data_IF_157977895474
#
_entry.id   IF_157977895474
#
_cell.length_a   1.000
_cell.length_b   1.000
_cell.length_c   1.000
_cell.angle_alpha   90.00
_cell.angle_beta   90.00
_cell.angle_gamma   90.00
#
_symmetry.space_group_name_H-M   'P 1'
#
loop_
_entity.id
_entity.type
_entity.pdbx_description
1 polymer ?
#
# COMPACT_ATOMS: atom_id res chain seq x y z
N UNK A 1 -41.24 -13.43 -17.29
CA UNK A 1 -42.18 -12.96 -16.44
C UNK A 1 -41.82 -12.46 -15.14
N UNK A 2 -42.15 -10.84 -14.52
CA UNK A 2 -42.41 -10.05 -13.83
C UNK A 2 -42.35 -10.89 -12.44
N UNK A 3 -41.69 -11.48 -11.18
CA UNK A 3 -41.71 -11.36 -9.71
C UNK A 3 -42.76 -10.74 -9.14
N UNK A 4 -43.08 -11.07 -8.42
CA UNK A 4 -44.57 -10.08 -7.95
C UNK A 4 -43.92 -9.99 -6.38
N UNK A 5 -43.17 -9.20 -5.64
CA UNK A 5 -43.23 -9.27 -4.32
C UNK A 5 -43.72 -9.87 -3.28
N UNK A 6 -43.28 -9.95 -2.39
CA UNK A 6 -44.05 -10.49 -1.07
C UNK A 6 -45.67 -9.82 -1.22
N UNK A 7 -45.33 -8.80 -0.08
CA UNK A 7 -46.01 -7.98 0.59
C UNK A 7 -47.58 -7.71 -0.71
N UNK A 8 -47.44 -7.71 -2.46
CA UNK A 8 -48.12 -7.55 -3.33
C UNK A 8 -48.81 -8.54 -3.06
N UNK A 9 -47.99 -10.43 -2.87
CA UNK A 9 -49.20 -11.17 -2.52
C UNK A 9 -49.71 -11.32 -1.57
N UNK A 10 -49.51 -11.02 -0.36
CA UNK A 10 -49.99 -11.19 0.92
C UNK A 10 -50.91 -9.45 0.65
N UNK A 11 -50.70 -8.76 0.13
CA UNK A 11 -52.00 -7.78 0.04
C UNK A 11 -53.62 -8.49 -1.05
N UNK A 12 -52.51 -9.15 -1.79
CA UNK A 12 -54.01 -9.90 -3.14
C UNK A 12 -54.73 -10.86 -2.24
N UNK A 13 -53.40 -11.79 -1.20
CA UNK A 13 -54.41 -12.86 -0.74
C UNK A 13 -55.19 -12.08 0.60
N UNK A 14 -55.23 -11.63 1.33
CA UNK A 14 -55.74 -10.23 2.52
C UNK A 14 -57.11 -10.19 1.67
N UNK A 15 -56.88 -9.44 0.73
CA UNK A 15 -58.06 -8.94 0.14
C UNK A 15 -59.15 -9.49 -0.58
N UNK A 16 -58.65 -10.72 -0.95
CA UNK A 16 -59.79 -12.32 -1.29
C UNK A 16 -60.24 -12.40 0.06
N UNK A 17 -59.65 -12.53 0.75
CA UNK A 17 -60.16 -13.43 2.00
C UNK A 17 -61.16 -12.32 2.61
N UNK A 18 -60.93 -10.90 2.70
CA UNK A 18 -61.92 -10.38 3.47
C UNK A 18 -62.77 -9.68 2.59
N UNK A 19 -62.90 -10.04 1.22
CA UNK A 19 -63.97 -9.67 0.24
C UNK A 19 -64.76 -11.14 -0.08
N UNK A 20 -65.14 -11.45 0.54
CA UNK A 20 -66.19 -13.02 0.19
C UNK A 20 -65.41 -14.39 -0.53
N UNK A 21 -64.49 -13.71 -0.69
CA UNK A 21 -63.36 -14.88 -1.46
C UNK A 21 -63.78 -14.63 -3.09
N UNK A 22 -64.13 -13.97 -3.29
CA UNK A 22 -64.08 -13.21 -4.85
C UNK A 22 -62.99 -13.82 -5.54
N UNK A 23 -62.51 -14.73 -6.49
CA UNK A 23 -61.51 -14.20 -7.31
C UNK A 23 -61.17 -13.63 -8.57
N UNK A 24 -62.20 -13.07 -9.14
CA UNK A 24 -62.20 -12.62 -10.21
C UNK A 24 -61.89 -11.40 -9.74
N UNK A 25 -63.00 -10.81 -9.19
CA UNK A 25 -62.39 -9.24 -8.27
C UNK A 25 -61.74 -8.97 -8.01
N UNK A 26 -60.98 -10.08 -7.31
CA UNK A 26 -59.30 -9.67 -6.75
C UNK A 26 -58.28 -10.13 -8.08
N UNK A 27 -58.44 -10.60 -8.99
CA UNK A 27 -57.35 -11.40 -9.97
C UNK A 27 -57.55 -9.43 -10.85
N UNK A 28 -58.62 -9.29 -11.23
CA UNK A 28 -59.08 -7.69 -11.99
C UNK A 28 -58.05 -6.76 -10.72
N UNK A 29 -58.43 -5.98 -10.02
CA UNK A 29 -58.04 -5.58 -9.00
C UNK A 29 -56.13 -5.32 -8.77
N UNK A 30 -55.54 -6.64 -8.13
CA UNK A 30 -54.75 -6.62 -8.13
C UNK A 30 -53.53 -6.94 -10.04
N UNK A 31 -54.36 -7.45 -10.90
CA UNK A 31 -53.87 -7.29 -12.20
C UNK A 31 -52.81 -8.56 -12.28
N UNK A 32 -53.49 -10.15 -11.66
CA UNK A 32 -52.96 -10.87 -11.45
C UNK A 32 -53.88 -12.17 -12.31
N UNK A 33 -52.85 -13.09 -12.66
CA UNK A 33 -53.63 -14.25 -12.75
C UNK A 33 -54.34 -15.10 -11.95
N UNK A 34 -55.66 -15.84 -12.26
CA UNK A 34 -56.40 -16.70 -11.52
C UNK A 34 -55.75 -17.84 -10.81
N UNK A 35 -54.57 -18.74 -11.72
CA UNK A 35 -54.04 -19.82 -11.06
C UNK A 35 -52.80 -19.21 -10.58
N UNK A 36 -52.12 -17.81 -10.08
CA UNK A 36 -51.26 -17.07 -9.35
C UNK A 36 -51.78 -17.10 -8.23
N UNK A 37 -52.97 -16.26 -7.71
CA UNK A 37 -53.79 -15.89 -6.77
C UNK A 37 -54.27 -17.17 -5.88
N UNK A 38 -54.91 -18.05 -6.85
CA UNK A 38 -55.42 -19.63 -6.00
C UNK A 38 -54.29 -20.35 -5.46
N UNK A 39 -52.98 -19.93 -6.22
CA UNK A 39 -51.63 -21.01 -5.79
C UNK A 39 -51.40 -20.23 -4.01
N UNK A 40 -51.34 -18.64 -4.03
CA UNK A 40 -51.15 -17.94 -3.07
C UNK A 40 -51.58 -17.82 -2.26
N UNK A 41 -53.43 -17.83 -2.25
CA UNK A 41 -54.22 -18.12 -1.25
C UNK A 41 -54.31 -19.81 -0.53
N UNK A 42 -53.90 -21.11 -1.35
CA UNK A 42 -53.50 -22.08 -0.54
C UNK A 42 -51.96 -21.99 0.09
N UNK A 43 -51.02 -21.12 -0.48
CA UNK A 43 -49.82 -21.65 0.08
C UNK A 43 -49.88 -20.16 1.62
N UNK A 44 -50.90 -19.96 1.50
CA UNK A 44 -50.95 -18.74 2.70
C UNK A 44 -51.66 -19.71 3.85
N UNK A 45 -52.73 -20.56 3.41
CA UNK A 45 -53.87 -20.99 4.20
C UNK A 45 -53.29 -22.16 5.32
N UNK A 46 -52.26 -22.66 4.08
CA UNK A 46 -50.96 -23.96 4.33
C UNK A 46 -49.99 -23.55 5.33
N UNK A 47 -49.30 -22.22 5.52
CA UNK A 47 -47.98 -22.10 5.79
C UNK A 47 -48.34 -20.73 6.68
N UNK A 48 -49.40 -20.22 6.75
CA UNK A 48 -49.47 -18.63 7.24
C UNK A 48 -48.65 -17.77 6.69
N UNK A 49 -47.78 -18.09 6.09
CA UNK A 49 -46.92 -17.12 4.23
C UNK A 49 -46.07 -17.25 3.70
N UNK A 50 -46.18 -16.15 2.74
CA UNK A 50 -45.71 -16.27 1.18
C UNK A 50 -44.37 -15.78 1.04
N UNK A 51 -43.70 -15.74 2.34
CA UNK A 51 -42.00 -15.79 2.04
C UNK A 51 -41.42 -16.85 1.63
N UNK A 52 -40.55 -16.88 0.44
CA UNK A 52 -39.99 -17.33 -0.33
C UNK A 52 -39.21 -18.30 1.03
N UNK A 53 -39.12 -19.29 1.27
CA UNK A 53 -37.96 -19.84 1.80
C UNK A 53 -36.35 -19.79 1.22
N UNK A 54 -35.54 -19.54 1.70
CA UNK A 54 -34.13 -18.86 1.16
C UNK A 54 -33.56 -20.78 1.25
N UNK A 55 -33.55 -21.00 -0.71
CA UNK A 55 -32.81 -22.48 -0.69
C UNK A 55 -31.98 -23.12 0.34
N UNK A 56 -31.54 -23.28 0.95
CA UNK A 56 -30.28 -24.14 1.81
C UNK A 56 -29.34 -25.04 0.77
N UNK A 57 -28.63 -24.20 0.58
CA UNK A 57 -27.71 -24.90 -0.59
C UNK A 57 -26.97 -26.26 0.25
N UNK A 58 -27.44 -27.51 -0.16
CA UNK A 58 -26.78 -28.89 0.38
C UNK A 58 -25.76 -29.50 0.07
N UNK A 59 -25.48 -29.23 -1.04
CA UNK A 59 -23.76 -29.83 -1.42
C UNK A 59 -23.20 -28.60 -1.40
N UNK A 60 -22.55 -27.64 -0.49
CA UNK A 60 -21.20 -26.84 -0.46
C UNK A 60 -19.75 -27.80 -0.18
N UNK A 61 -19.61 -27.42 -1.63
CA UNK A 61 -18.24 -28.45 -1.81
C UNK A 61 -16.91 -27.71 -0.59
N UNK A 62 -17.38 -26.31 -0.38
CA UNK A 62 -16.20 -25.33 0.20
C UNK A 62 -17.14 -26.11 1.76
N UNK A 63 -16.36 -26.68 2.57
CA UNK A 63 -16.07 -26.47 4.14
C UNK A 63 -15.89 -25.72 4.63
N UNK A 64 -15.98 -25.09 6.62
CA UNK A 64 -15.38 -24.24 6.97
C UNK A 64 -13.37 -24.52 7.53
N UNK A 65 -13.61 -25.82 7.24
CA UNK A 65 -12.40 -26.51 7.48
C UNK A 65 -11.44 -26.40 6.14
N UNK A 66 -11.71 -26.05 5.11
CA UNK A 66 -11.11 -26.03 3.75
C UNK A 66 -11.13 -24.39 3.93
N UNK A 67 -11.89 -23.86 4.11
CA UNK A 67 -11.18 -22.58 3.98
C UNK A 67 -10.59 -21.88 5.04
N UNK A 68 -10.63 -22.46 6.27
CA UNK A 68 -9.46 -22.58 7.35
C UNK A 68 -7.94 -22.79 6.89
N UNK A 69 -7.49 -23.93 6.28
CA UNK A 69 -6.85 -24.57 5.76
C UNK A 69 -6.30 -23.46 4.82
N UNK A 70 -7.03 -23.09 3.63
CA UNK A 70 -6.55 -21.91 2.81
C UNK A 70 -5.89 -20.55 3.32
N UNK A 71 -6.85 -20.40 4.57
CA UNK A 71 -6.28 -19.10 5.30
C UNK A 71 -5.08 -19.27 5.94
N UNK A 72 -4.57 -20.21 6.95
CA UNK A 72 -3.52 -20.48 7.19
C UNK A 72 -2.54 -20.94 6.05
N UNK A 73 -2.80 -21.42 4.94
CA UNK A 73 -2.07 -21.94 3.99
C UNK A 73 -0.93 -20.53 3.25
N UNK A 74 -1.98 -19.54 3.54
CA UNK A 74 -1.52 -18.33 2.31
C UNK A 74 -0.66 -17.57 3.37
N UNK A 75 -0.73 -17.70 4.58
CA UNK A 75 0.27 -16.74 5.73
C UNK A 75 1.97 -17.48 5.73
N UNK A 76 2.04 -18.80 5.43
CA UNK A 76 3.03 -19.67 5.16
C UNK A 76 3.73 -19.37 4.15
N UNK A 77 2.91 -19.74 3.20
CA UNK A 77 2.71 -19.39 1.56
C UNK A 77 2.44 -18.37 0.77
N UNK A 78 2.63 -17.10 0.52
CA UNK A 78 2.18 -16.40 0.31
C UNK A 78 2.27 -16.19 -1.00
N UNK A 79 3.40 -17.09 -1.70
CA UNK A 79 3.19 -17.31 -3.27
C UNK A 79 2.68 -17.88 -4.36
N UNK A 80 1.78 -19.36 -3.50
CA UNK A 80 1.11 -20.10 -4.19
C UNK A 80 0.50 -19.30 -5.26
N UNK A 81 -0.17 -20.19 -6.00
CA UNK A 81 -0.87 -20.21 -7.42
C UNK A 81 -2.20 -20.73 -6.98
N UNK A 82 -3.28 -19.68 -7.12
CA UNK A 82 -4.85 -20.28 -7.30
C UNK A 82 -4.98 -21.81 -7.77
N UNK A 83 -4.28 -22.11 -8.86
CA UNK A 83 -4.32 -23.90 -9.41
C UNK A 83 -3.38 -24.46 -8.13
N UNK A 84 -1.99 -24.05 -7.53
CA UNK A 84 -1.65 -24.72 -6.40
C UNK A 84 -2.79 -25.23 -5.30
N UNK A 85 -3.40 -23.92 -4.82
CA UNK A 85 -4.23 -24.82 -3.89
C UNK A 85 -5.45 -25.21 -4.27
N UNK A 86 -6.10 -25.08 -5.78
CA UNK A 86 -6.64 -26.51 -6.28
C UNK A 86 -5.95 -27.59 -5.55
N UNK A 87 -5.22 -27.95 -6.48
CA UNK A 87 -4.27 -29.14 -5.88
C UNK A 87 -4.13 -29.31 -4.86
N UNK A 88 -3.50 -29.01 -4.02
CA UNK A 88 -3.89 -28.66 -2.42
C UNK A 88 -4.99 -29.40 -1.55
N UNK A 89 -5.90 -28.76 -2.08
CA UNK A 89 -7.17 -29.09 -1.52
C UNK A 89 -7.78 -30.70 -2.08
N UNK A 90 -7.38 -30.48 -2.75
CA UNK A 90 -7.66 -32.14 -3.52
C UNK A 90 -6.70 -33.21 -2.77
N UNK A 91 -5.32 -32.97 -2.70
CA UNK A 91 -5.04 -33.89 -1.86
C UNK A 91 -4.98 -34.09 -0.33
N UNK A 92 -5.58 -32.85 0.13
CA UNK A 92 -5.91 -33.28 1.68
C UNK A 92 -7.02 -33.50 1.75
N UNK A 93 -8.56 -33.16 1.47
CA UNK A 93 -9.56 -33.26 0.99
C UNK A 93 -10.66 -34.03 0.40
N UNK A 94 -10.05 -34.17 -0.58
CA UNK A 94 -10.71 -35.06 -1.64
C UNK A 94 -11.66 -34.47 -2.73
N UNK A 95 -11.30 -33.06 -2.49
CA UNK A 95 -12.47 -31.98 -3.28
C UNK A 95 -11.58 -31.33 -4.07
N UNK A 96 -12.04 -31.49 -5.67
CA UNK A 96 -11.96 -30.47 -6.26
C UNK A 96 -12.53 -28.77 -6.44
N UNK A 97 -11.66 -28.55 -6.19
CA UNK A 97 -12.50 -27.02 -6.17
C UNK A 97 -11.26 -26.67 -7.37
N UNK A 98 -12.16 -25.20 -8.52
CA UNK A 98 -11.95 -24.44 -9.44
C UNK A 98 -10.99 -23.29 -8.94
N UNK A 99 -10.16 -22.81 -9.97
CA UNK A 99 -9.24 -21.49 -9.32
C UNK A 99 -10.59 -20.36 -8.97
N UNK A 100 -11.45 -20.48 -10.08
CA UNK A 100 -12.55 -19.33 -9.22
C UNK A 100 -12.97 -19.38 -7.51
N UNK A 101 -13.25 -20.71 -7.52
CA UNK A 101 -13.69 -21.10 -5.98
C UNK A 101 -12.70 -20.33 -5.17
N UNK A 102 -11.37 -21.04 -5.19
CA UNK A 102 -10.41 -20.67 -4.33
C UNK A 102 -10.07 -18.86 -4.38
N UNK A 103 -10.64 -18.04 -5.61
CA UNK A 103 -10.13 -16.79 -5.36
C UNK A 103 -11.43 -16.10 -4.56
N UNK A 104 -12.73 -16.77 -4.86
CA UNK A 104 -14.01 -16.53 -4.19
C UNK A 104 -13.46 -16.11 -2.59
N UNK A 105 -13.07 -17.38 -2.24
CA UNK A 105 -12.58 -17.99 -0.66
C UNK A 105 -11.38 -16.45 -0.23
N UNK A 106 -10.72 -16.95 -0.89
CA UNK A 106 -9.42 -15.51 -0.62
C UNK A 106 -10.10 -13.91 -0.66
N UNK A 107 -11.10 -13.75 -1.66
CA UNK A 107 -12.02 -12.74 -1.42
C UNK A 107 -12.69 -12.44 -0.40
N UNK A 108 -13.37 -13.25 0.07
CA UNK A 108 -14.33 -13.79 0.82
C UNK A 108 -13.67 -12.82 2.30
N UNK A 109 -12.51 -13.32 2.37
CA UNK A 109 -11.08 -13.28 3.68
C UNK A 109 -10.27 -11.76 3.10
N UNK A 110 -10.35 -11.32 2.49
CA UNK A 110 -9.99 -9.65 2.06
C UNK A 110 -8.66 -10.07 1.87
N UNK A 111 -8.05 -11.29 1.15
CA UNK A 111 -6.98 -11.58 0.65
C UNK A 111 -6.82 -11.58 -0.92
N UNK A 112 -6.47 -10.60 -1.02
CA UNK A 112 -5.87 -10.39 -2.31
C UNK A 112 -4.31 -9.95 -3.18
N UNK A 113 -4.25 -10.48 -4.36
CA UNK A 113 -2.77 -10.70 -4.84
C UNK A 113 -2.07 -9.07 -4.68
N UNK A 114 -0.79 -9.22 -4.57
CA UNK A 114 -0.16 -8.72 -3.84
C UNK A 114 1.20 -8.42 -4.41
N UNK A 115 1.87 -6.86 -5.27
CA UNK A 115 3.28 -7.33 -5.39
C UNK A 115 3.98 -7.94 -4.91
N UNK A 116 4.73 -8.71 -4.69
CA UNK A 116 5.89 -9.19 -3.74
C UNK A 116 6.88 -8.13 -3.20
N UNK A 117 7.36 -7.61 -2.63
CA UNK A 117 7.99 -6.78 -2.07
C UNK A 117 9.34 -7.59 -1.58
N UNK A 118 10.53 -8.08 -1.83
CA UNK A 118 11.71 -9.00 -1.14
C UNK A 118 12.53 -7.96 0.01
N UNK A 119 12.44 -8.43 1.19
CA UNK A 119 13.46 -7.31 2.04
C UNK A 119 14.61 -7.97 2.44
N UNK A 120 15.26 -8.12 2.02
CA UNK A 120 17.22 -8.58 2.69
C UNK A 120 17.10 -8.41 3.94
N UNK A 121 16.77 -9.20 4.57
CA UNK A 121 17.95 -9.47 6.74
C UNK A 121 18.78 -10.24 6.26
N UNK A 122 19.93 -10.04 6.65
CA UNK A 122 21.00 -10.72 6.79
C UNK A 122 20.93 -12.12 7.90
N UNK A 123 21.20 -13.13 7.96
CA UNK A 123 20.89 -14.04 8.84
C UNK A 123 21.68 -14.05 10.11
N UNK A 124 22.71 -13.63 9.87
CA UNK A 124 23.57 -12.96 10.97
C UNK A 124 22.43 -12.28 11.81
N UNK A 125 21.62 -11.60 11.72
CA UNK A 125 20.87 -10.61 12.27
C UNK A 125 19.54 -11.21 12.96
N UNK A 126 18.95 -12.28 12.14
CA UNK A 126 17.76 -12.54 12.85
C UNK A 126 17.55 -12.67 14.18
N UNK A 127 16.77 -11.83 14.96
CA UNK A 127 16.40 -12.13 16.36
C UNK A 127 16.94 -10.68 16.47
N UNK A 128 17.77 -10.17 16.08
CA UNK A 128 18.00 -8.69 16.65
C UNK A 128 17.13 -7.55 15.89
N UNK A 129 16.41 -7.64 14.95
CA UNK A 129 15.76 -6.55 14.53
C UNK A 129 14.89 -5.79 15.66
N UNK A 130 14.20 -6.52 16.47
CA UNK A 130 13.06 -6.02 17.66
C UNK A 130 14.05 -5.14 18.10
N UNK A 131 15.30 -5.48 18.31
CA UNK A 131 15.72 -5.14 19.72
C UNK A 131 16.35 -3.83 18.96
N UNK A 132 17.05 -3.81 17.62
CA UNK A 132 17.16 -2.77 17.41
C UNK A 132 16.22 -1.20 16.47
N UNK A 133 15.34 -2.09 16.54
CA UNK A 133 13.79 -1.14 16.55
C UNK A 133 13.66 -0.42 18.04
N UNK A 134 13.51 -1.33 18.90
CA UNK A 134 13.35 -0.76 20.34
C UNK A 134 14.49 0.12 21.02
N UNK A 135 15.37 0.27 20.61
CA UNK A 135 16.46 1.09 21.02
C UNK A 135 16.32 2.39 19.59
N UNK A 136 16.17 2.11 19.05
CA UNK A 136 16.16 3.50 17.65
C UNK A 136 14.72 3.96 18.47
N UNK A 137 13.80 3.44 18.65
CA UNK A 137 12.39 4.08 18.93
C UNK A 137 12.82 5.17 20.00
N UNK A 138 13.41 4.51 21.34
CA UNK A 138 13.65 5.18 22.73
C UNK A 138 14.17 6.07 22.62
N UNK A 139 15.46 6.11 21.42
CA UNK A 139 15.98 7.40 21.19
C UNK A 139 15.19 8.19 20.67
N UNK A 140 14.48 8.08 20.07
CA UNK A 140 13.93 8.66 19.25
C UNK A 140 12.79 9.52 20.01
N UNK A 141 12.23 8.87 20.58
CA UNK A 141 11.18 9.30 21.64
C UNK A 141 11.94 11.11 22.50
N UNK A 142 12.94 11.27 22.63
CA UNK A 142 13.44 11.90 23.45
C UNK A 142 13.67 13.31 22.61
N UNK A 143 12.98 13.19 21.02
CA UNK A 143 13.07 14.29 20.38
C UNK A 143 11.65 14.64 19.91
N UNK A 144 11.54 15.65 19.49
CA UNK A 144 10.46 16.55 18.70
C UNK A 144 10.55 16.34 17.24
N UNK A 145 9.84 15.52 16.25
CA UNK A 145 9.83 15.40 14.79
C UNK A 145 10.15 16.50 14.22
N UNK A 146 9.53 18.24 14.32
CA UNK A 146 10.02 19.20 14.32
C UNK A 146 11.33 19.87 14.39
N UNK A 147 12.37 18.96 15.46
CA UNK A 147 13.61 19.23 15.62
C UNK A 147 14.52 18.10 15.10
N UNK A 148 13.66 17.25 13.74
CA UNK A 148 14.46 16.03 13.54
C UNK A 148 14.99 16.78 11.94
N UNK A 149 16.14 16.46 11.45
CA UNK A 149 16.73 16.38 9.91
C UNK A 149 17.13 15.17 10.03
N UNK A 150 16.23 14.64 8.39
CA UNK A 150 17.18 13.15 8.08
C UNK A 150 17.94 14.18 6.83
N UNK A 151 19.01 13.42 6.71
CA UNK A 151 20.13 13.29 5.41
C UNK A 151 20.73 12.20 4.79
N UNK A 152 20.05 12.04 3.60
CA UNK A 152 20.73 10.96 2.26
C UNK A 152 21.22 11.06 1.58
N UNK A 153 21.53 10.35 0.66
CA UNK A 153 21.53 9.94 -0.31
C UNK A 153 21.09 9.44 -1.31
N UNK A 154 20.55 9.66 -2.64
CA UNK A 154 20.01 9.15 -3.95
C UNK A 154 20.37 9.16 -5.25
N UNK A 155 20.52 7.94 -5.66
CA UNK A 155 20.71 8.09 -7.05
C UNK A 155 19.73 8.54 -8.45
N UNK A 156 19.95 9.06 -9.36
CA UNK A 156 19.02 9.59 -9.90
C UNK A 156 19.34 9.87 -11.63
N UNK A 157 19.03 8.95 -12.52
CA UNK A 157 19.28 8.77 -13.79
C UNK A 157 19.06 9.55 -14.75
N UNK A 158 19.53 10.19 -16.20
CA UNK A 158 18.60 10.44 -17.34
C UNK A 158 17.93 9.56 -17.73
N UNK A 159 16.56 10.19 -18.50
CA UNK A 159 16.00 9.39 -19.05
C UNK A 159 15.22 7.92 -18.30
N UNK A 160 14.76 8.33 -17.04
CA UNK A 160 14.06 7.62 -15.96
C UNK A 160 12.71 7.85 -16.36
N UNK A 161 12.07 6.29 -16.67
CA UNK A 161 10.49 6.60 -17.17
C UNK A 161 9.96 5.92 -16.10
N UNK A 162 8.38 6.28 -15.79
CA UNK A 162 7.51 5.30 -15.29
C UNK A 162 7.38 3.99 -15.87
N UNK A 163 7.04 2.99 -14.71
CA UNK A 163 6.96 1.61 -14.92
C UNK A 163 5.88 1.29 -15.28
N UNK A 164 4.72 1.69 -15.36
CA UNK A 164 3.66 1.80 -15.75
C UNK A 164 3.02 2.62 -16.76
N UNK A 165 1.87 2.40 -17.44
CA UNK A 165 1.22 3.20 -18.24
C UNK A 165 -0.42 3.00 -18.66
N UNK A 166 -1.23 2.90 -19.68
CA UNK A 166 -2.17 2.63 -20.29
C UNK A 166 -2.62 2.34 -21.21
N UNK A 167 -2.88 1.47 -21.65
CA UNK A 167 -2.96 1.13 -23.17
C UNK A 167 -4.79 0.54 -23.36
N UNK A 168 -4.83 0.16 -24.94
CA UNK A 168 -6.08 -0.82 -24.53
C UNK A 168 -6.15 -2.28 -24.63
N UNK A 169 -7.07 -2.71 -23.63
CA UNK A 169 -6.36 -4.37 -23.75
C UNK A 169 -6.05 -5.19 -24.98
N UNK A 170 -5.04 -6.04 -24.54
CA UNK A 170 -4.44 -6.71 -25.92
C UNK A 170 -3.38 -6.12 -26.25
N UNK A 171 -2.96 -4.32 -26.14
CA UNK A 171 -1.86 -3.61 -26.57
C UNK A 171 -0.75 -3.43 -25.99
N UNK A 172 0.82 -3.06 -25.82
CA UNK A 172 1.19 -2.69 -25.43
C UNK A 172 1.72 -1.66 -25.25
N UNK A 173 1.95 -0.93 -23.72
CA UNK A 173 2.44 0.98 -23.67
C UNK A 173 3.98 0.78 -24.32
N UNK A 174 4.09 1.18 -25.06
CA UNK A 174 5.22 2.05 -25.11
C UNK A 174 5.33 3.53 -25.40
N UNK A 175 6.41 4.25 -24.70
CA UNK A 175 7.21 5.52 -24.19
C UNK A 175 8.54 5.54 -25.69
N UNK A 176 8.59 6.27 -26.07
CA UNK A 176 9.85 6.01 -27.60
C UNK A 176 10.33 7.47 -26.17
N UNK A 177 12.05 6.77 -26.56
CA UNK A 177 12.75 7.37 -25.90
C UNK A 177 14.23 7.72 -26.45
N UNK A 178 14.76 8.98 -26.39
CA UNK A 178 16.27 8.85 -27.11
C UNK A 178 16.42 7.87 -26.99
N UNK A 179 17.38 7.53 -25.49
CA UNK A 179 18.06 6.56 -24.95
C UNK A 179 17.90 5.92 -24.07
N UNK A 180 18.09 5.18 -23.61
CA UNK A 180 18.20 4.32 -22.33
C UNK A 180 18.53 4.98 -20.98
N UNK A 181 18.12 4.77 -20.12
CA UNK A 181 18.53 5.53 -18.60
C UNK A 181 19.82 4.92 -18.44
N UNK A 182 21.54 6.27 -18.55
CA UNK A 182 22.59 5.77 -18.72
C UNK A 182 23.94 6.46 -17.50
N UNK A 183 23.61 8.13 -17.49
CA UNK A 183 24.02 8.55 -16.91
C UNK A 183 23.41 8.85 -15.43
N UNK A 184 24.52 8.52 -14.59
CA UNK A 184 24.09 8.28 -13.04
C UNK A 184 24.06 9.53 -12.27
N UNK A 185 23.53 10.05 -11.53
CA UNK A 185 23.62 11.58 -10.82
C UNK A 185 23.48 10.83 -9.24
N UNK A 186 24.18 11.42 -8.41
CA UNK A 186 24.39 11.09 -6.80
C UNK A 186 23.13 12.40 -5.94
N UNK A 187 22.23 12.41 -5.84
CA UNK A 187 21.35 14.02 -4.88
C UNK A 187 21.75 13.53 -3.71
N UNK A 188 22.50 13.97 -2.75
CA UNK A 188 22.29 14.57 -1.30
C UNK A 188 21.86 15.19 -0.85
N UNK A 189 20.96 15.12 -0.03
CA UNK A 189 19.51 16.22 0.28
C UNK A 189 19.16 16.03 1.70
N UNK A 190 18.86 16.76 2.31
CA UNK A 190 18.76 16.99 4.10
C UNK A 190 17.06 17.66 3.96
N UNK A 191 16.19 17.04 4.66
CA UNK A 191 15.08 17.45 4.77
C UNK A 191 14.69 17.48 6.40
N UNK A 192 13.36 18.14 6.66
CA UNK A 192 12.94 18.66 7.92
C UNK A 192 11.41 18.50 7.93
N UNK A 193 10.61 18.36 9.45
CA UNK A 193 9.18 18.22 8.76
C UNK A 193 8.81 19.71 8.08
N UNK A 194 9.51 21.11 8.10
CA UNK A 194 8.91 22.08 7.76
C UNK A 194 9.07 22.45 5.99
N UNK A 195 10.42 21.78 5.59
CA UNK A 195 10.65 22.14 4.55
C UNK A 195 12.07 21.52 4.10
N UNK A 196 12.54 21.35 2.60
CA UNK A 196 13.43 20.82 2.04
C UNK A 196 14.82 21.24 2.29
N UNK A 197 15.35 21.05 4.03
CA UNK A 197 16.84 22.06 4.57
C UNK A 197 17.75 22.08 3.02
N UNK A 198 18.25 21.45 2.26
CA UNK A 198 18.78 21.92 1.34
C UNK A 198 19.19 20.34 0.31
N UNK A 199 19.93 20.82 -0.79
CA UNK A 199 20.32 19.11 -1.74
C UNK A 199 21.59 20.05 -2.32
N UNK A 200 22.14 18.53 -3.00
CA UNK A 200 23.57 19.07 -3.96
C UNK A 200 23.79 17.91 -5.09
N UNK A 201 23.64 18.29 -6.48
CA UNK A 201 23.16 17.04 -7.37
C UNK A 201 24.96 16.69 -7.68
N UNK A 202 25.89 15.60 -7.50
CA UNK A 202 26.82 15.26 -7.93
C UNK A 202 26.93 14.29 -9.04
N UNK A 203 27.59 14.76 -10.10
CA UNK A 203 27.94 13.78 -11.11
C UNK A 203 28.16 12.22 -10.87
N UNK A 204 28.04 11.18 -11.38
CA UNK A 204 28.70 10.28 -11.36
C UNK A 204 30.03 9.78 -11.34
N UNK A 205 30.59 9.47 -10.03
CA UNK A 205 32.35 9.33 -10.10
C UNK A 205 32.99 7.89 -9.43
N UNK A 206 33.81 7.50 -9.61
CA UNK A 206 34.11 6.52 -9.37
C UNK A 206 34.06 6.48 -7.40
N UNK A 207 33.62 5.83 -6.60
CA UNK A 207 33.36 5.85 -5.32
C UNK A 207 31.92 6.29 -4.93
N UNK A 208 31.35 6.73 -5.93
CA UNK A 208 30.34 7.86 -5.36
C UNK A 208 30.18 8.94 -4.72
N UNK A 209 28.98 9.26 -3.56
CA UNK A 209 29.21 10.24 -2.62
C UNK A 209 30.23 9.45 -1.32
N UNK A 210 31.65 10.34 -1.18
CA UNK A 210 32.36 10.16 -0.18
C UNK A 210 32.22 11.30 1.17
N UNK A 211 32.19 11.00 2.38
CA UNK A 211 32.89 11.44 3.43
C UNK A 211 32.72 13.11 3.82
N UNK A 212 34.04 13.53 2.44
CA UNK A 212 34.33 14.92 2.39
C UNK A 212 32.83 15.94 1.83
N UNK A 213 32.14 15.14 0.70
CA UNK A 213 31.17 15.55 0.55
C UNK A 213 29.89 15.74 1.44
N UNK A 214 29.73 14.76 2.15
CA UNK A 214 28.28 15.08 3.28
C UNK A 214 28.92 15.86 4.07
N UNK A 215 30.04 15.87 5.27
CA UNK A 215 30.90 17.17 5.81
C UNK A 215 30.83 18.09 4.97
N UNK A 216 31.11 18.53 3.75
CA UNK A 216 30.78 20.15 3.21
C UNK A 216 29.48 20.22 3.10
N UNK A 217 28.53 19.71 2.71
CA UNK A 217 27.31 19.63 2.67
C UNK A 217 26.46 19.73 4.01
N UNK A 218 26.94 19.21 5.23
CA UNK A 218 26.32 19.54 6.20
C UNK A 218 26.98 20.86 7.06
N UNK A 219 28.34 21.14 6.87
CA UNK A 219 28.84 22.52 6.91
C UNK A 219 28.21 23.80 6.73
N UNK A 220 28.15 23.51 5.23
CA UNK A 220 27.36 24.91 4.29
C UNK A 220 25.71 25.09 4.57
N UNK A 221 25.07 23.53 5.13
CA UNK A 221 23.57 23.89 4.94
C UNK A 221 23.11 23.54 6.42
N UNK A 222 23.27 22.78 7.22
CA UNK A 222 22.72 22.53 8.61
C UNK A 222 23.38 23.40 9.51
N UNK A 223 25.08 23.11 9.51
CA UNK A 223 25.77 23.13 11.08
C UNK A 223 25.68 24.55 12.12
N UNK A 224 25.86 25.70 11.28
CA UNK A 224 25.43 26.74 11.44
C UNK A 224 23.97 27.79 11.35
N UNK A 225 22.81 26.79 11.00
CA UNK A 225 21.73 26.95 11.02
C UNK A 225 20.54 26.20 11.50
N UNK A 226 21.15 25.34 12.32
CA UNK A 226 20.36 24.29 12.91
C UNK A 226 20.92 23.66 14.51
N UNK A 227 20.76 24.25 15.25
CA UNK A 227 21.19 23.79 16.45
C UNK A 227 20.05 22.89 17.19
N UNK A 228 20.45 21.98 18.81
CA UNK A 228 19.67 20.76 18.93
C UNK A 228 18.25 20.06 18.30
N UNK A 229 18.72 19.67 17.27
CA UNK A 229 18.51 19.07 16.57
C UNK A 229 18.86 17.51 16.41
N UNK A 230 17.83 16.69 16.19
CA UNK A 230 18.93 15.33 16.13
C UNK A 230 18.76 15.18 13.95
N UNK A 231 19.75 14.68 14.19
CA UNK A 231 20.30 14.40 12.76
C UNK A 231 19.53 12.56 12.13
N UNK A 232 19.20 12.58 11.61
CA UNK A 232 19.29 10.79 11.01
C UNK A 232 19.76 10.91 9.81
N UNK A 233 20.90 9.84 9.79
CA UNK A 233 21.30 9.51 8.90
C UNK A 233 20.96 8.03 8.75
N UNK A 234 21.43 7.30 7.23
CA UNK A 234 21.34 5.44 7.12
C UNK A 234 23.16 5.30 7.67
N UNK A 235 22.59 4.03 8.18
CA UNK A 235 24.05 3.02 8.64
C UNK A 235 25.45 2.86 7.68
N UNK A 236 25.48 3.42 6.26
CA UNK A 236 26.57 3.48 5.76
C UNK A 236 27.88 3.65 6.57
N UNK A 237 28.91 2.15 5.62
CA UNK A 237 29.71 3.13 6.53
C UNK A 237 30.51 4.45 6.33
N UNK A 238 29.97 4.78 5.29
CA UNK A 238 30.66 6.54 4.92
C UNK A 238 29.80 7.62 6.17
N UNK A 239 29.10 7.03 6.68
CA UNK A 239 28.15 7.94 7.75
C UNK A 239 28.70 7.77 8.84
N UNK A 240 29.59 6.63 9.09
CA UNK A 240 30.03 6.03 10.30
C UNK A 240 31.14 6.76 10.87
N UNK A 241 31.53 8.08 9.47
CA UNK A 241 33.62 8.14 10.14
C UNK A 241 33.52 8.74 11.41
N UNK A 242 34.16 9.09 12.11
CA UNK A 242 34.76 9.45 13.35
C UNK A 242 33.99 10.93 12.94
N UNK A 243 34.87 11.69 11.58
CA UNK A 243 34.58 12.50 11.64
C UNK A 243 33.21 13.77 11.24
N UNK A 244 32.55 12.89 10.72
CA UNK A 244 30.89 13.36 10.99
C UNK A 244 30.47 12.80 12.10
N UNK A 245 30.78 12.46 13.18
CA UNK A 245 30.30 12.36 14.49
C UNK A 245 30.71 13.53 15.04
N UNK A 246 31.88 13.72 14.94
CA UNK A 246 32.37 15.06 16.24
C UNK A 246 31.50 16.08 15.33
N UNK A 247 31.84 16.63 14.30
CA UNK A 247 31.70 17.71 13.53
C UNK A 247 29.62 17.85 13.63
N UNK A 248 28.97 16.59 13.87
CA UNK A 248 27.80 17.29 14.13
C UNK A 248 27.26 17.29 15.87
N UNK A 249 28.23 16.75 16.54
CA UNK A 249 28.09 16.60 17.94
C UNK A 249 28.86 17.96 18.26
N UNK A 250 30.18 18.40 18.11
CA UNK A 250 30.56 19.90 18.01
C UNK A 250 29.30 20.93 17.22
N UNK A 251 28.47 20.82 16.67
CA UNK A 251 27.86 21.76 16.12
C UNK A 251 26.07 21.79 17.29
N UNK A 252 26.14 21.59 18.02
CA UNK A 252 25.20 21.24 19.47
C UNK A 252 24.15 19.93 18.91
N UNK A 253 24.42 19.38 18.08
CA UNK A 253 23.13 18.11 17.27
C UNK A 253 23.71 16.52 18.09
N UNK A 254 22.47 15.97 17.74
CA UNK A 254 23.29 14.66 17.92
C UNK A 254 22.50 13.86 16.74
N UNK A 255 23.32 13.15 16.47
CA UNK A 255 23.69 11.87 15.32
C UNK A 255 22.53 10.66 15.82
N UNK A 256 22.05 10.33 15.11
CA UNK A 256 21.13 8.74 15.61
C UNK A 256 21.22 8.66 13.47
N UNK A 257 21.70 6.99 13.43
CA UNK A 257 21.70 5.86 12.83
C UNK A 257 20.11 5.66 12.12
N UNK A 258 19.55 5.79 11.44
CA UNK A 258 18.33 4.45 10.98
C UNK A 258 18.74 2.89 10.76
N UNK A 259 17.79 2.48 11.43
CA UNK A 259 17.83 0.90 11.82
C UNK A 259 17.88 0.07 10.31
N UNK A 260 19.09 -0.77 10.09
CA UNK A 260 19.43 -1.34 8.58
C UNK A 260 18.55 -2.08 8.19
N UNK A 261 18.18 -1.92 7.03
CA UNK A 261 17.07 -2.78 6.15
C UNK A 261 15.41 -2.43 6.71
N UNK A 262 15.35 -1.10 7.94
CA UNK A 262 14.04 -0.90 8.15
C UNK A 262 13.85 0.83 7.22
N UNK A 263 13.59 1.05 6.00
CA UNK A 263 13.57 2.48 5.53
C UNK A 263 12.64 3.39 6.03
N UNK A 264 11.73 2.47 6.57
CA UNK A 264 10.71 3.70 7.54
C UNK A 264 11.44 4.30 8.45
N UNK A 265 12.42 3.83 9.33
CA UNK A 265 13.41 4.86 10.58
C UNK A 265 13.70 5.82 9.47
N UNK A 266 13.51 6.11 8.25
CA UNK A 266 14.45 7.18 7.72
C UNK A 266 13.28 8.03 6.72
N UNK A 267 12.76 8.73 7.84
CA UNK A 267 11.67 9.75 6.43
C UNK A 267 12.13 10.53 5.23
N UNK A 268 13.36 10.52 4.79
CA UNK A 268 13.90 10.72 3.57
C UNK A 268 13.75 9.94 2.29
N UNK A 269 13.61 8.82 2.74
CA UNK A 269 13.02 7.38 1.69
C UNK A 269 11.75 7.64 1.01
N UNK A 270 10.24 8.09 2.08
CA UNK A 270 9.55 8.31 1.60
C UNK A 270 9.60 9.61 0.51
N UNK A 271 10.33 10.74 0.61
CA UNK A 271 10.53 12.28 0.20
C UNK A 271 11.46 11.56 -0.96
N UNK A 272 11.77 11.02 -1.12
CA UNK A 272 12.85 10.20 -2.31
C UNK A 272 11.97 9.64 -3.32
N UNK A 273 11.23 8.68 -3.00
CA UNK A 273 10.51 8.33 -3.84
C UNK A 273 8.97 8.92 -4.63
N UNK A 274 8.84 10.25 -3.52
CA UNK A 274 7.93 11.10 -4.08
C UNK A 274 8.99 11.87 -5.21
N UNK A 275 9.75 12.40 -5.16
CA UNK A 275 10.80 13.04 -5.77
C UNK A 275 11.05 12.74 -7.09
N UNK A 276 11.58 11.03 -6.97
CA UNK A 276 11.38 10.24 -8.12
C UNK A 276 10.47 9.94 -8.90
N UNK A 277 9.60 10.07 -8.39
CA UNK A 277 8.12 9.72 -9.20
C UNK A 277 7.64 11.22 -10.20
N UNK A 278 8.33 11.90 -9.76
CA UNK A 278 7.74 13.33 -10.78
C UNK A 278 8.95 13.44 -11.41
N UNK A 279 10.31 12.94 -10.71
CA UNK A 279 11.08 13.38 -12.17
C UNK A 279 11.54 12.42 -13.32
N UNK A 280 10.67 10.91 -13.14
CA UNK A 280 9.83 9.97 -14.04
C UNK A 280 9.29 10.61 -14.86
N UNK A 281 8.14 11.55 -14.63
CA UNK A 281 7.14 12.34 -14.72
C UNK A 281 7.77 13.09 -16.54
N UNK A 282 8.55 13.66 -16.04
CA UNK A 282 9.28 14.72 -16.38
C UNK A 282 10.26 14.02 -17.53
N UNK A 283 10.94 12.98 -16.93
CA UNK A 283 11.88 12.33 -18.12
C UNK A 283 13.33 13.15 -18.27
N UNK A 284 14.22 13.86 -17.54
CA UNK A 284 15.05 14.88 -17.74
C UNK A 284 15.74 14.45 -18.79
N UNK A 285 16.81 14.70 -19.36
CA UNK A 285 17.09 13.99 -20.69
C UNK A 285 18.95 14.57 -20.33
N UNK A 286 19.39 15.81 -19.89
CA UNK A 286 20.25 16.68 -19.44
C UNK A 286 20.66 16.72 -18.13
N UNK A 287 22.43 17.04 -17.57
CA UNK A 287 22.43 17.58 -16.06
C UNK A 287 21.79 18.72 -16.05
N UNK A 288 21.28 20.26 -16.63
CA UNK A 288 21.09 21.40 -16.39
C UNK A 288 19.31 20.75 -16.47
N UNK A 289 18.68 19.90 -17.01
CA UNK A 289 17.27 19.50 -17.06
C UNK A 289 17.14 19.09 -15.82
N UNK A 290 17.63 17.73 -15.29
CA UNK A 290 17.63 17.26 -13.86
C UNK A 290 17.45 18.37 -12.83
N UNK A 291 18.61 19.37 -12.45
CA UNK A 291 18.65 19.96 -11.59
C UNK A 291 17.72 21.13 -11.71
N UNK A 292 17.17 21.42 -13.26
CA UNK A 292 15.92 22.63 -12.86
C UNK A 292 14.38 21.62 -12.72
N UNK A 293 15.13 20.25 -13.29
CA UNK A 293 13.60 19.56 -12.47
C UNK A 293 13.38 19.28 -11.33
N UNK A 294 14.44 19.02 -10.63
CA UNK A 294 14.12 19.01 -9.38
C UNK A 294 13.76 20.55 -8.17
N UNK A 295 14.55 21.55 -9.07
CA UNK A 295 14.33 22.70 -8.26
C UNK A 295 12.60 23.54 -8.69
N UNK A 296 12.10 22.87 -9.68
CA UNK A 296 10.79 22.82 -10.11
C UNK A 296 9.77 22.24 -9.27
N UNK A 297 10.25 20.77 -8.76
CA UNK A 297 9.38 19.98 -8.05
C UNK A 297 9.48 20.32 -6.69
N UNK A 298 10.80 20.64 -6.05
CA UNK A 298 10.43 21.09 -4.76
C UNK A 298 9.73 22.11 -4.70
N UNK A 299 9.86 23.44 -5.95
CA UNK A 299 8.93 24.84 -5.36
C UNK A 299 7.72 24.18 -5.49
N UNK A 300 6.50 23.27 -6.71
CA UNK A 300 5.62 23.38 -6.97
C UNK A 300 4.88 22.12 -7.03
N UNK A 301 5.91 21.04 -5.76
CA UNK A 301 4.84 19.79 -5.92
C UNK A 301 5.15 19.42 -4.43
N UNK A 302 6.38 19.60 -4.13
CA UNK A 302 6.46 19.10 -2.31
C UNK A 302 5.91 20.13 -1.66
N UNK A 303 4.89 19.76 -1.02
CA UNK A 303 4.36 20.67 0.34
C UNK A 303 5.18 20.10 1.64
N UNK A 304 4.92 21.12 2.21
CA UNK A 304 5.32 20.94 3.59
C UNK A 304 4.96 19.92 4.54
N UNK A 305 3.53 20.24 3.91
CA UNK A 305 2.73 19.01 4.86
C UNK A 305 3.32 17.63 4.19
N UNK A 306 4.08 17.32 3.10
CA UNK A 306 4.34 16.28 3.02
C UNK A 306 5.63 15.73 3.47
N UNK A 307 5.98 16.62 4.01
CA UNK A 307 7.63 16.68 4.74
C UNK A 307 6.83 15.96 6.00
N UNK A 308 6.28 16.77 6.74
CA UNK A 308 5.65 16.76 8.09
C UNK A 308 5.07 15.32 8.34
N UNK A 309 4.42 15.22 7.47
CA UNK A 309 3.61 13.48 7.32
C UNK A 309 4.59 12.39 7.43
N UNK A 310 5.86 12.60 6.58
CA UNK A 310 6.57 11.39 6.59
C UNK A 310 7.49 11.68 8.06
N UNK A 311 7.87 12.30 8.17
CA UNK A 311 8.40 12.66 9.79
C UNK A 311 7.57 12.07 10.88
N UNK A 312 5.86 12.76 11.14
CA UNK A 312 5.10 11.94 11.55
C UNK A 312 5.14 10.68 11.89
N UNK A 313 5.01 10.60 10.43
CA UNK A 313 4.84 8.63 10.13
C UNK A 313 5.87 7.63 10.83
N UNK A 314 7.05 8.35 10.66
CA UNK A 314 8.32 7.15 11.20
C UNK A 314 8.36 7.27 13.05
N UNK A 315 7.76 8.58 13.34
CA UNK A 315 7.48 8.50 14.94
C UNK A 315 6.36 8.04 15.35
N UNK A 316 5.44 7.51 14.55
CA UNK A 316 4.00 7.14 14.94
C UNK A 316 4.50 5.52 14.65
N UNK A 317 4.84 5.19 13.95
CA UNK A 317 4.76 3.35 13.95
C UNK A 317 5.43 2.83 15.26
N UNK A 318 5.95 3.65 15.90
CA UNK A 318 6.24 2.95 17.94
C UNK A 318 5.07 3.02 18.57
N UNK A 319 3.95 3.73 18.29
CA UNK A 319 2.37 3.60 19.03
C UNK A 319 1.81 2.82 18.15
N UNK A 320 1.65 1.82 17.45
CA UNK A 320 0.66 1.05 16.58
C UNK A 320 1.07 -0.06 16.70
#
# INVERSE_FOLDING_TARGET
MKQHSDDYKISAVKYYLDHQNDMRTTCEIFNCKYQSLARWVKTYETKGTLHRKTRKNHNLKITPEIEKFIKEYVRNYPTTTLWEYSKLVHERFGVHLTDRSIYTILHKHKITRKRLRSKYYPEKREGQEKQDLAEFYKKLENYDYKKTICLDETSIYLNMTQAYGRSRSGTRVIKKTNKYPYKRFNLLCAISAEKVVGWKLYPQRKGGIKTTDILEFYTDVIKDKYKNHLIIMDNAVIHKSKIIRETIEDSKNTLLYSVPYHPETNSIEEFFSQLKHYIKKVSPNTYDDIDKTIKDILTTKIRNGHLTNYLKYSYKIYNS
#
